data_IF_227526543491
#
_entry.id   IF_227526543491
#
_cell.length_a   1.000
_cell.length_b   1.000
_cell.length_c   1.000
_cell.angle_alpha   90.00
_cell.angle_beta   90.00
_cell.angle_gamma   90.00
#
_symmetry.space_group_name_H-M   'P 1'
#
loop_
_entity.id
_entity.type
_entity.pdbx_description
1 polymer ?
#
# COMPACT_ATOMS: atom_id res chain seq x y z
N UNK A 1 4.15 -6.68 -2.47
CA UNK A 1 2.89 -6.57 -2.39
C UNK A 1 2.22 -7.76 -1.47
N UNK A 2 1.95 -9.13 -1.84
CA UNK A 2 1.61 -10.31 -1.46
C UNK A 2 2.12 -10.47 -0.04
N UNK A 3 3.03 -10.12 0.54
CA UNK A 3 3.46 -10.30 1.67
C UNK A 3 2.83 -9.57 2.95
N UNK A 4 2.75 -7.88 2.51
CA UNK A 4 2.10 -7.20 3.20
C UNK A 4 0.53 -7.14 3.56
N UNK A 5 -0.19 -8.14 2.15
CA UNK A 5 -2.05 -8.26 2.44
C UNK A 5 -1.82 -9.53 4.01
N UNK A 6 -0.81 -10.37 3.43
CA UNK A 6 -1.24 -11.50 4.22
C UNK A 6 -0.51 -11.36 5.62
N UNK A 7 0.39 -10.10 6.23
CA UNK A 7 0.56 -10.04 7.23
C UNK A 7 -0.14 -8.61 7.84
N UNK A 8 -0.93 -7.62 7.09
CA UNK A 8 -2.28 -7.25 7.03
C UNK A 8 -3.47 -7.74 7.68
N UNK A 9 -3.65 -9.15 7.32
CA UNK A 9 -4.74 -9.87 8.17
C UNK A 9 -4.86 -10.78 8.99
N UNK A 10 -3.51 -10.16 9.18
CA UNK A 10 -3.29 -11.10 10.71
C UNK A 10 -4.01 -10.53 12.17
N UNK A 11 -4.29 -11.62 13.78
CA UNK A 11 -5.22 -10.72 13.73
C UNK A 11 -4.38 -9.54 15.21
N UNK A 12 -3.27 -9.37 14.54
CA UNK A 12 -2.42 -8.61 15.75
C UNK A 12 -2.50 -6.81 14.85
N UNK A 13 -3.20 -7.39 13.40
CA UNK A 13 -3.71 -6.13 12.04
C UNK A 13 -5.04 -5.85 12.39
N UNK A 14 -5.98 -5.97 10.89
CA UNK A 14 -6.50 -5.66 10.67
C UNK A 14 -7.53 -6.79 11.05
N UNK A 15 -7.04 -8.21 11.50
CA UNK A 15 -8.24 -9.21 11.76
C UNK A 15 -9.18 -9.85 10.81
N UNK A 16 -8.35 -9.77 9.20
CA UNK A 16 -9.33 -10.15 8.57
C UNK A 16 -9.43 -11.48 7.94
N UNK A 17 -10.50 -11.98 7.87
CA UNK A 17 -11.31 -13.06 7.89
C UNK A 17 -11.04 -13.98 6.48
N UNK A 18 -11.30 -12.64 5.41
CA UNK A 18 -11.14 -13.15 4.23
C UNK A 18 -10.28 -11.75 3.34
N UNK A 19 -9.73 -12.42 2.09
CA UNK A 19 -9.09 -11.50 1.51
C UNK A 19 -9.41 -12.01 0.11
N UNK A 20 -9.83 -11.06 -1.04
CA UNK A 20 -10.69 -11.73 -2.71
C UNK A 20 -10.90 -12.93 -2.49
N UNK A 21 -12.22 -12.87 -1.62
CA UNK A 21 -13.37 -13.54 -1.20
C UNK A 21 -13.46 -15.41 -0.84
N UNK A 22 -11.71 -15.53 -0.65
CA UNK A 22 -11.22 -16.76 -0.01
C UNK A 22 -10.82 -16.22 1.10
N UNK A 23 -10.32 -17.28 2.13
CA UNK A 23 -10.00 -17.35 3.16
C UNK A 23 -8.98 -16.81 3.95
N UNK A 24 -8.57 -15.69 4.29
CA UNK A 24 -6.74 -14.88 4.39
C UNK A 24 -5.97 -16.40 5.13
N UNK A 25 -4.55 -16.01 5.16
CA UNK A 25 -3.93 -17.28 5.47
C UNK A 25 -3.78 -17.47 6.89
N UNK A 26 -3.92 -16.84 7.62
CA UNK A 26 -4.33 -17.31 8.90
C UNK A 26 -5.15 -18.12 9.49
N UNK A 27 -6.85 -17.94 8.95
CA UNK A 27 -7.43 -18.44 8.91
C UNK A 27 -7.59 -19.65 8.09
N UNK A 28 -7.01 -19.52 6.88
CA UNK A 28 -7.21 -21.36 5.98
C UNK A 28 -6.11 -22.06 7.15
N UNK A 29 -4.63 -21.58 7.10
CA UNK A 29 -3.75 -22.34 7.79
C UNK A 29 -3.69 -22.39 9.47
N UNK A 30 -2.39 -21.34 9.43
CA UNK A 30 -2.74 -20.71 10.83
C UNK A 30 -1.90 -19.30 11.10
N UNK A 31 -1.44 -18.89 12.19
CA UNK A 31 -0.92 -17.70 12.74
C UNK A 31 0.44 -17.53 12.20
N UNK A 32 1.17 -18.62 12.43
CA UNK A 32 2.80 -18.93 12.47
C UNK A 32 2.69 -19.31 10.93
N UNK A 33 1.79 -19.79 10.18
CA UNK A 33 2.22 -19.92 8.76
C UNK A 33 1.93 -18.85 8.02
N UNK A 34 1.08 -17.74 8.64
CA UNK A 34 0.75 -16.84 7.80
C UNK A 34 2.66 -15.51 7.63
N UNK A 35 2.83 -15.58 9.12
CA UNK A 35 3.72 -14.72 9.04
C UNK A 35 4.93 -15.64 8.87
N UNK A 36 5.30 -16.66 8.93
CA UNK A 36 6.62 -17.48 7.96
C UNK A 36 6.45 -17.30 6.13
N UNK A 37 4.85 -17.03 5.98
CA UNK A 37 4.75 -16.73 4.32
C UNK A 37 4.95 -15.40 3.68
N UNK A 38 4.56 -14.50 4.75
CA UNK A 38 4.83 -12.92 4.32
C UNK A 38 6.15 -12.72 4.56
N UNK A 39 7.43 -13.24 5.66
CA UNK A 39 8.28 -13.23 5.31
C UNK A 39 9.26 -13.85 4.27
N UNK A 40 8.97 -14.92 3.87
CA UNK A 40 9.62 -15.50 2.74
C UNK A 40 9.46 -14.94 1.22
N UNK A 41 8.48 -14.49 1.32
CA UNK A 41 7.64 -13.51 0.22
C UNK A 41 8.34 -12.08 -0.16
N UNK A 42 8.36 -11.67 1.39
CA UNK A 42 9.04 -10.72 1.48
C UNK A 42 10.37 -10.60 1.29
N UNK A 43 11.31 -11.81 1.14
CA UNK A 43 12.99 -11.73 1.17
C UNK A 43 13.02 -12.39 -0.08
N UNK A 44 11.95 -13.22 -0.58
CA UNK A 44 11.68 -13.76 -2.08
C UNK A 44 11.68 -12.21 -3.21
N UNK A 45 10.96 -11.22 -2.69
CA UNK A 45 11.51 -9.59 -3.70
C UNK A 45 12.76 -9.16 -3.54
N UNK A 46 13.82 -9.13 -2.64
CA UNK A 46 14.95 -9.02 -3.17
C UNK A 46 15.58 -9.64 -4.08
N UNK A 47 15.77 -11.41 -3.23
CA UNK A 47 16.17 -12.73 -4.10
C UNK A 47 16.11 -12.54 -5.62
N UNK A 48 14.77 -12.35 -6.14
CA UNK A 48 14.23 -11.97 -7.87
C UNK A 48 15.03 -10.61 -8.41
N UNK A 49 15.35 -9.13 -7.45
CA UNK A 49 15.80 -8.23 -7.98
C UNK A 49 17.56 -8.60 -7.75
N UNK A 50 17.81 -9.35 -7.03
CA UNK A 50 19.27 -9.38 -7.11
C UNK A 50 20.15 -10.68 -7.73
N UNK A 51 19.43 -11.86 -7.84
CA UNK A 51 19.47 -13.09 -8.99
C UNK A 51 18.73 -13.04 -10.24
N UNK A 52 17.98 -12.77 -10.76
CA UNK A 52 16.66 -12.83 -11.36
C UNK A 52 17.08 -11.63 -12.76
N UNK A 53 17.47 -10.46 -12.51
CA UNK A 53 17.50 -9.64 -13.55
C UNK A 53 19.31 -9.81 -14.47
N UNK A 54 19.19 -10.79 -14.67
CA UNK A 54 19.83 -11.16 -15.83
C UNK A 54 20.76 -10.23 -16.74
N UNK A 55 21.62 -10.06 -16.93
CA UNK A 55 22.38 -8.66 -18.20
C UNK A 55 21.47 -7.23 -17.59
N UNK A 56 21.57 -7.31 -16.15
CA UNK A 56 21.61 -5.87 -15.97
C UNK A 56 23.20 -5.26 -14.96
N UNK A 57 22.91 -4.24 -15.20
CA UNK A 57 24.55 -3.81 -14.50
C UNK A 57 23.92 -4.13 -12.89
N UNK A 58 25.24 -4.48 -12.01
CA UNK A 58 25.10 -4.50 -10.32
C UNK A 58 24.58 -2.86 -9.92
N UNK A 59 24.46 -1.64 -10.42
CA UNK A 59 24.67 -0.54 -9.93
C UNK A 59 22.80 -0.46 -10.15
N UNK A 60 22.08 -0.97 -11.24
CA UNK A 60 21.02 -0.38 -10.74
C UNK A 60 19.74 -1.58 -10.14
N UNK A 61 20.87 -3.11 -10.30
CA UNK A 61 19.98 -4.32 -8.73
C UNK A 61 20.50 -3.27 -7.67
N UNK A 62 21.23 -2.53 -7.14
CA UNK A 62 21.65 -1.88 -5.66
C UNK A 62 20.69 -0.56 -6.00
N UNK A 63 20.10 0.07 -6.20
CA UNK A 63 19.76 0.86 -6.45
C UNK A 63 18.32 0.55 -6.37
N UNK A 64 17.66 -0.15 -7.08
CA UNK A 64 16.18 -1.18 -6.48
C UNK A 64 15.88 -2.02 -5.53
N UNK A 65 17.41 -2.53 -5.05
CA UNK A 65 16.93 -2.78 -3.58
C UNK A 65 16.73 -2.08 -2.59
N UNK A 66 17.86 -0.95 -2.42
CA UNK A 66 17.63 0.18 -1.51
C UNK A 66 16.26 1.12 -1.67
N UNK A 67 16.02 1.26 -3.01
CA UNK A 67 14.60 1.97 -3.01
C UNK A 67 13.69 0.89 -2.70
N UNK A 68 13.63 -0.34 -3.20
CA UNK A 68 12.35 -0.78 -1.96
C UNK A 68 12.70 -0.80 -1.16
N UNK A 69 13.51 -1.22 -0.34
CA UNK A 69 14.02 -0.93 1.17
C UNK A 69 13.84 -0.24 1.78
N UNK A 70 13.55 0.90 0.98
CA UNK A 70 13.00 2.22 1.73
C UNK A 70 11.19 2.48 1.79
N UNK A 71 10.84 2.59 0.15
CA UNK A 71 9.50 2.06 0.41
C UNK A 71 8.68 1.22 1.35
N UNK A 72 9.32 -0.06 1.71
CA UNK A 72 8.88 -1.04 1.99
C UNK A 72 8.96 -1.13 3.96
N UNK A 73 9.98 -0.09 4.42
CA UNK A 73 10.48 -0.59 5.63
C UNK A 73 10.18 0.53 6.42
N UNK A 74 11.00 1.10 7.26
CA UNK A 74 10.36 2.13 8.34
C UNK A 74 10.25 3.68 7.99
N UNK A 75 10.34 3.73 6.85
CA UNK A 75 10.18 5.04 6.11
C UNK A 75 9.24 5.07 5.06
N UNK A 76 8.14 3.70 4.91
CA UNK A 76 7.61 3.66 3.81
C UNK A 76 6.08 2.92 4.30
N UNK A 77 6.06 1.69 3.93
CA UNK A 77 4.65 0.72 4.04
C UNK A 77 4.50 0.26 5.60
N UNK A 78 5.68 -0.20 5.80
CA UNK A 78 5.91 -0.39 7.70
C UNK A 78 5.54 0.49 8.71
N UNK A 79 6.33 1.88 8.26
CA UNK A 79 5.32 2.82 9.34
C UNK A 79 4.53 3.39 9.01
N UNK A 80 3.66 3.23 8.16
CA UNK A 80 2.25 3.71 7.10
C UNK A 80 1.35 2.36 7.95
N UNK A 81 1.56 1.42 7.90
CA UNK A 81 1.19 -0.01 8.50
C UNK A 81 0.89 0.67 10.35
N UNK A 82 2.19 0.92 10.80
CA UNK A 82 2.11 0.93 12.31
C UNK A 82 1.48 2.92 12.48
N UNK A 83 1.20 3.31 11.85
CA UNK A 83 0.72 5.04 12.06
C UNK A 83 -0.95 4.28 12.06
N UNK A 84 -1.34 3.60 11.41
CA UNK A 84 -2.61 3.27 10.90
C UNK A 84 -3.04 2.54 11.98
N UNK A 85 -2.27 1.67 12.73
CA UNK A 85 -2.93 1.21 13.80
C UNK A 85 -2.84 2.27 15.26
N UNK A 86 -1.90 2.86 15.03
CA UNK A 86 -1.45 4.11 16.35
C UNK A 86 -2.76 4.94 16.37
N UNK A 87 -3.34 5.12 15.16
CA UNK A 87 -4.18 6.35 14.42
C UNK A 87 -6.17 5.85 15.19
N UNK A 88 -6.36 4.58 15.31
CA UNK A 88 -7.41 4.17 15.51
C UNK A 88 -8.16 4.92 16.94
N UNK A 89 -9.04 5.05 16.21
CA UNK A 89 -10.19 5.80 17.38
C UNK A 89 -9.59 6.98 17.70
N UNK A 90 -8.86 7.91 16.67
CA UNK A 90 -8.27 9.14 17.24
C UNK A 90 -8.51 9.90 15.98
N UNK A 91 -9.24 10.97 16.66
CA UNK A 91 -9.40 12.94 15.17
C UNK A 91 -8.48 13.23 14.67
N UNK A 92 -7.91 13.30 13.39
CA UNK A 92 -6.66 13.64 12.95
C UNK A 92 -7.03 13.96 12.04
N UNK A 93 -5.95 15.16 11.94
CA UNK A 93 -6.17 15.70 10.67
C UNK A 93 -5.65 15.61 9.06
N UNK A 94 -6.69 16.34 8.10
CA UNK A 94 -6.50 15.87 6.63
C UNK A 94 -4.37 14.92 6.08
N UNK A 95 -3.77 16.05 6.66
CA UNK A 95 -2.35 15.62 6.11
C UNK A 95 -1.88 14.93 7.05
N UNK A 96 -2.37 14.42 8.19
CA UNK A 96 -1.82 13.31 9.26
C UNK A 96 -2.29 12.23 7.92
N UNK A 97 -3.74 11.96 7.81
CA UNK A 97 -4.20 11.14 6.44
C UNK A 97 -3.76 10.81 5.37
N UNK A 98 -3.59 11.94 5.10
CA UNK A 98 -2.67 11.68 3.83
C UNK A 98 -1.25 11.38 3.89
N UNK A 99 -0.55 11.50 4.96
CA UNK A 99 0.81 11.25 5.29
C UNK A 99 0.51 9.56 5.46
N UNK A 100 -0.15 8.89 6.41
CA UNK A 100 0.14 7.91 6.58
C UNK A 100 -0.85 7.02 5.22
N UNK A 101 -1.39 7.59 4.22
CA UNK A 101 -1.80 6.73 3.13
C UNK A 101 -0.84 7.07 2.04
N UNK A 102 -0.03 7.84 1.75
CA UNK A 102 0.85 8.36 1.21
C UNK A 102 1.95 7.04 1.55
N UNK A 103 2.23 7.06 3.04
CA UNK A 103 3.03 5.24 3.26
C UNK A 103 3.11 4.32 3.28
N UNK A 104 1.69 4.02 3.97
CA UNK A 104 0.63 2.57 4.19
C UNK A 104 0.71 1.72 2.30
N UNK A 105 0.36 2.94 1.75
CA UNK A 105 -0.53 2.66 0.22
C UNK A 105 0.88 3.23 -1.00
N UNK A 106 0.70 4.27 -0.82
CA UNK A 106 1.67 5.12 -2.06
C UNK A 106 3.04 4.70 -2.17
N UNK A 107 3.82 4.24 -1.24
CA UNK A 107 5.35 3.86 -1.58
C UNK A 107 5.52 2.79 -2.10
N UNK A 108 4.81 2.15 -2.05
CA UNK A 108 4.96 0.86 -2.54
C UNK A 108 4.49 1.07 -4.40
N UNK A 109 3.40 1.47 -5.01
CA UNK A 109 3.21 2.34 -6.05
C UNK A 109 4.16 3.12 -6.32
N UNK A 110 4.75 3.91 -5.80
CA UNK A 110 5.88 4.74 -6.06
C UNK A 110 6.53 4.17 -6.58
N UNK A 111 7.23 2.57 -5.88
CA UNK A 111 8.28 2.04 -6.05
C UNK A 111 7.75 0.95 -7.71
N UNK A 112 6.54 0.58 -7.35
CA UNK A 112 6.11 -0.40 -8.77
C UNK A 112 6.47 0.72 -9.94
N UNK A 113 5.78 1.85 -10.22
CA UNK A 113 5.69 2.98 -11.49
C UNK A 113 7.25 3.24 -12.20
N UNK A 114 8.13 3.36 -10.52
CA UNK A 114 9.36 3.84 -10.75
C UNK A 114 10.41 3.09 -11.45
N UNK A 115 9.98 1.88 -10.55
CA UNK A 115 11.19 0.41 -10.80
C UNK A 115 11.63 0.27 -12.33
N UNK A 116 10.63 0.23 -13.05
CA UNK A 116 11.10 0.13 -14.75
C UNK A 116 12.15 0.88 -15.47
N UNK A 117 11.47 2.35 -14.62
CA UNK A 117 12.52 3.35 -15.20
C UNK A 117 14.37 3.56 -14.71
N UNK A 118 14.30 3.21 -12.99
CA UNK A 118 15.45 2.88 -12.78
C UNK A 118 16.33 1.78 -13.66
N UNK A 119 15.39 0.35 -13.63
CA UNK A 119 16.16 -0.45 -14.60
C UNK A 119 16.57 -0.12 -16.03
N UNK A 120 15.95 0.53 -16.91
CA UNK A 120 16.46 1.25 -17.73
C UNK A 120 17.66 2.49 -17.94
N UNK A 121 18.01 2.68 -16.84
CA UNK A 121 19.00 3.62 -16.62
C UNK A 121 18.18 5.20 -16.97
N UNK A 122 16.75 5.65 -17.07
CA UNK A 122 16.08 6.47 -17.76
C UNK A 122 16.78 7.83 -16.81
N UNK A 123 16.23 8.93 -17.26
CA UNK A 123 16.67 10.51 -16.49
C UNK A 123 16.48 10.50 -15.47
N UNK A 124 16.84 11.47 -15.00
CA UNK A 124 16.29 11.72 -13.24
C UNK A 124 14.74 12.24 -13.53
N UNK A 125 14.58 12.88 -14.04
CA UNK A 125 13.01 13.87 -14.37
C UNK A 125 12.27 12.77 -14.98
N UNK A 126 12.68 11.48 -15.60
CA UNK A 126 11.27 10.40 -15.78
C UNK A 126 11.44 9.92 -14.39
N UNK A 127 12.46 9.25 -14.11
CA UNK A 127 12.49 8.51 -12.94
C UNK A 127 11.32 9.63 -11.70
N UNK A 128 11.51 10.44 -11.65
CA UNK A 128 11.13 11.76 -10.43
C UNK A 128 9.33 11.26 -11.00
N UNK A 129 9.03 11.70 -12.50
CA UNK A 129 7.87 11.46 -12.49
C UNK A 129 6.98 10.58 -12.42
N UNK A 130 7.83 9.41 -12.93
CA UNK A 130 7.44 7.81 -12.69
C UNK A 130 6.83 7.98 -10.97
N UNK A 131 8.25 8.28 -10.07
CA UNK A 131 7.39 7.96 -8.60
C UNK A 131 6.38 8.75 -8.26
N UNK A 132 6.33 10.38 -8.76
CA UNK A 132 5.09 11.03 -8.18
C UNK A 132 3.29 10.46 -9.13
N UNK A 133 3.67 9.88 -10.04
CA UNK A 133 2.45 9.62 -10.66
C UNK A 133 2.10 8.13 -9.94
N UNK A 134 3.22 7.06 -9.54
CA UNK A 134 2.88 5.87 -8.93
C UNK A 134 2.42 6.42 -7.20
N UNK A 135 3.00 7.77 -6.88
CA UNK A 135 2.27 8.12 -4.99
C UNK A 135 1.21 8.52 -5.69
N UNK A 136 0.71 9.04 -6.96
CA UNK A 136 -0.79 10.23 -6.76
C UNK A 136 -1.75 9.10 -6.91
N UNK A 137 -1.12 7.56 -8.29
CA UNK A 137 -1.91 6.64 -8.19
C UNK A 137 -2.35 6.01 -6.62
N UNK A 138 -1.39 5.85 -6.01
CA UNK A 138 -1.62 4.63 -4.73
C UNK A 138 -2.73 5.61 -3.84
N UNK A 139 -2.14 6.82 -3.60
CA UNK A 139 -3.47 7.71 -2.54
C UNK A 139 -4.81 7.99 -3.44
N UNK A 140 -5.10 8.23 -4.64
CA UNK A 140 -6.33 7.97 -5.33
C UNK A 140 -6.88 6.25 -5.15
N UNK A 141 -5.89 5.27 -4.99
CA UNK A 141 -6.27 3.92 -4.80
C UNK A 141 -6.61 3.36 -3.44
N UNK A 142 -5.93 3.75 -2.09
CA UNK A 142 -6.07 4.06 -0.93
C UNK A 142 -8.02 4.84 -0.82
N UNK A 143 -7.87 5.93 -1.36
CA UNK A 143 -9.24 6.73 -0.71
C UNK A 143 -10.54 5.95 -1.66
N UNK A 144 -10.39 5.28 -2.92
CA UNK A 144 -11.03 4.48 -3.73
C UNK A 144 -11.24 3.56 -2.55
N UNK A 145 -10.21 2.74 -2.29
CA UNK A 145 -10.54 1.43 -0.97
C UNK A 145 -11.31 1.80 0.05
N UNK A 146 -11.54 3.12 0.60
CA UNK A 146 -11.95 3.38 1.75
C UNK A 146 -13.27 3.31 1.77
N UNK A 147 -13.69 4.08 0.42
CA UNK A 147 -14.91 4.47 -0.21
C UNK A 147 -15.79 3.24 -0.66
N UNK A 148 -15.28 1.75 -0.95
CA UNK A 148 -15.18 1.10 -1.76
C UNK A 148 -15.83 0.34 -0.50
N UNK A 149 -15.18 0.12 0.82
CA UNK A 149 -14.96 -0.54 1.77
C UNK A 149 -16.54 -0.11 2.59
N UNK A 150 -16.76 0.89 2.47
CA UNK A 150 -18.21 1.65 3.38
C UNK A 150 -19.50 1.05 2.60
N UNK A 151 -19.61 1.99 0.82
CA UNK A 151 -20.55 1.47 0.12
C UNK A 151 -20.76 -0.23 -0.57
N UNK A 152 -19.68 -0.47 -0.27
CA UNK A 152 -19.93 -2.10 -0.95
C UNK A 152 -20.30 -3.18 -0.87
N UNK A 153 -20.47 -4.20 -1.09
CA UNK A 153 -20.83 -5.90 -1.03
C UNK A 153 -19.83 -7.05 -1.01
N UNK A 154 -19.82 -7.79 0.44
CA UNK A 154 -18.83 -8.75 0.40
C UNK A 154 -18.70 -9.40 -1.18
N UNK A 155 -19.71 -9.35 -1.89
CA UNK A 155 -19.77 -10.17 -3.28
C UNK A 155 -19.07 -9.61 -4.36
N UNK A 156 -19.07 -8.19 -3.90
CA UNK A 156 -18.02 -7.38 -4.88
C UNK A 156 -16.69 -7.16 -4.32
N UNK A 157 -16.54 -7.17 -3.23
CA UNK A 157 -15.49 -6.25 -2.79
C UNK A 157 -14.27 -7.97 -2.22
N UNK A 158 -14.92 -8.91 -1.63
CA UNK A 158 -14.48 -10.40 -1.07
C UNK A 158 -13.60 -10.34 0.05
N UNK A 159 -13.85 -9.10 1.00
CA UNK A 159 -13.70 -8.94 2.06
C UNK A 159 -14.90 -8.46 3.23
N UNK A 160 -14.89 -8.12 4.28
CA UNK A 160 -16.17 -7.75 5.40
C UNK A 160 -15.91 -6.39 4.95
N UNK A 161 -17.59 -6.17 4.56
CA UNK A 161 -17.37 -4.72 4.72
C UNK A 161 -17.19 -4.22 5.58
N UNK A 162 -17.22 -2.54 5.48
CA UNK A 162 -17.88 -1.25 7.01
C UNK A 162 -16.30 -1.82 8.14
N UNK A 163 -15.58 -2.31 7.87
CA UNK A 163 -14.24 -2.77 9.14
C UNK A 163 -13.59 -1.67 9.37
N UNK A 164 -13.41 -0.98 8.40
CA UNK A 164 -12.60 0.33 8.86
C UNK A 164 -13.37 1.42 9.77
N UNK A 165 -14.79 1.31 9.52
CA UNK A 165 -15.80 2.23 10.77
C UNK A 165 -15.65 1.75 12.02
N UNK A 166 -15.81 -0.20 11.83
CA UNK A 166 -16.10 -0.83 12.76
C UNK A 166 -14.64 -1.00 13.70
N UNK A 167 -13.73 -1.09 13.02
CA UNK A 167 -12.27 -0.44 13.66
C UNK A 167 -11.90 1.06 13.96
N UNK A 168 -12.44 1.83 14.15
CA UNK A 168 -12.26 3.29 14.22
C UNK A 168 -11.36 3.90 14.04
N UNK A 169 -11.14 3.24 12.21
CA UNK A 169 -10.07 4.05 11.02
C UNK A 169 -10.80 5.08 10.93
N UNK A 170 -9.41 6.22 10.79
CA UNK A 170 -9.68 7.43 10.86
C UNK A 170 -9.56 7.94 8.88
N UNK A 171 -10.37 7.72 8.61
CA UNK A 171 -10.55 7.67 6.75
C UNK A 171 -10.46 9.29 6.68
N UNK A 172 -9.96 9.98 4.95
CA UNK A 172 -10.34 10.86 4.49
C UNK A 172 -11.92 11.23 4.37
N UNK A 173 -12.39 10.11 3.76
CA UNK A 173 -14.06 9.97 3.77
C UNK A 173 -14.84 10.39 4.89
N UNK A 174 -14.59 9.92 5.80
CA UNK A 174 -15.14 10.48 7.14
C UNK A 174 -14.93 11.72 7.79
N UNK A 175 -13.60 12.09 7.16
CA UNK A 175 -13.11 13.98 7.73
C UNK A 175 -13.58 14.62 7.07
N UNK A 176 -14.13 14.50 5.31
CA UNK A 176 -14.49 15.35 5.11
C UNK A 176 -15.43 15.04 3.84
N UNK A 177 -16.26 13.69 3.94
CA UNK A 177 -17.59 13.32 2.94
C UNK A 177 -17.10 13.09 1.85
N UNK A 178 -18.08 12.10 1.06
CA UNK A 178 -17.99 11.81 -0.16
C UNK A 178 -17.57 12.45 -1.34
N UNK A 179 -19.10 13.75 -1.13
CA UNK A 179 -18.47 15.08 -2.21
C UNK A 179 -16.96 15.65 -2.15
N UNK A 180 -16.05 15.91 -1.08
CA UNK A 180 -15.15 16.29 -1.03
C UNK A 180 -14.53 15.64 -1.17
N UNK A 181 -14.04 14.32 -1.22
CA UNK A 181 -13.33 13.69 -1.34
C UNK A 181 -13.37 12.91 -2.90
N UNK A 182 -14.22 12.94 -3.78
CA UNK A 182 -14.41 13.08 -5.22
C UNK A 182 -14.00 14.15 -5.76
N UNK A 183 -14.38 15.48 -4.98
CA UNK A 183 -13.59 16.38 -5.52
C UNK A 183 -11.68 17.22 -5.50
N UNK A 184 -11.74 16.19 -4.32
CA UNK A 184 -10.03 16.14 -4.08
C UNK A 184 -9.70 15.54 -4.90
N UNK A 185 -9.96 13.94 -5.02
CA UNK A 185 -9.66 12.93 -6.26
C UNK A 185 -9.16 13.42 -7.46
N UNK A 186 -10.15 14.54 -8.25
CA UNK A 186 -10.31 15.09 -9.07
C UNK A 186 -9.42 16.11 -9.75
N UNK A 187 -9.56 16.86 -8.58
CA UNK A 187 -8.41 18.29 -8.48
C UNK A 187 -6.57 17.59 -8.55
N UNK A 188 -6.60 16.42 -7.44
CA UNK A 188 -5.20 16.06 -7.08
C UNK A 188 -4.44 15.68 -9.26
N UNK A 189 -5.54 15.11 -9.78
CA UNK A 189 -5.65 14.13 -11.12
C UNK A 189 -5.68 15.25 -12.12
N UNK A 190 -6.16 16.41 -12.06
CA UNK A 190 -5.79 17.41 -12.83
C UNK A 190 -4.56 18.30 -12.74
N UNK A 191 -4.50 18.84 -11.59
CA UNK A 191 -3.11 19.19 -11.30
C UNK A 191 -1.74 18.28 -11.65
N UNK A 192 -1.75 17.25 -11.94
CA UNK A 192 -0.69 16.43 -12.07
C UNK A 192 -0.83 16.31 -14.05
N UNK A 193 -1.97 16.53 -14.18
CA UNK A 193 -1.58 16.50 -16.01
C UNK A 193 -1.68 17.31 -16.77
#
# INVERSE_FOLDING_TARGET
HSYSLIHDDLPSMDDDDYRRGKLSTHKKFNEATAILAGDALHDLAFELISGNLNNKNCNSKIKLINYLSLCIGHKGLALGQALDLEFENKKLSKNKILDMYSRKTGKLFEFSFSAPFILKDKSKKDIQFAKDYGMLFGLIFQIIDDLIDEIGTFKKIGKTPGKDIAQGKSTLLELIGEKQVTDFCKNEINNFT
#
